data_IF_200479025520
#
_entry.id   IF_200479025520
#
_cell.length_a   1.000
_cell.length_b   1.000
_cell.length_c   1.000
_cell.angle_alpha   90.00
_cell.angle_beta   90.00
_cell.angle_gamma   90.00
#
_symmetry.space_group_name_H-M   'P 1'
#
loop_
_entity.id
_entity.type
_entity.pdbx_description
1 polymer ?
#
# COMPACT_ATOMS: atom_id res chain seq x y z
N UNK A 1 -12.65 31.03 -9.15
CA UNK A 1 -12.80 31.09 -8.38
C UNK A 1 -12.50 29.79 -7.39
N UNK A 2 -11.17 29.73 -8.11
CA UNK A 2 -10.50 27.95 -6.61
C UNK A 2 -9.07 28.51 -6.96
N UNK A 3 -8.71 29.66 -7.61
CA UNK A 3 -7.21 30.09 -7.66
C UNK A 3 -6.34 30.09 -6.41
N UNK A 4 -7.04 30.07 -4.98
CA UNK A 4 -6.77 30.96 -4.54
C UNK A 4 -5.90 29.39 -3.17
N UNK A 5 -6.15 28.26 -3.74
CA UNK A 5 -6.02 27.03 -3.06
C UNK A 5 -4.78 26.32 -3.46
N UNK A 6 -3.97 27.38 -4.15
CA UNK A 6 -3.01 25.80 -5.20
C UNK A 6 -1.13 26.20 -5.04
N UNK A 7 -1.23 26.29 -3.77
CA UNK A 7 -0.04 26.28 -3.24
C UNK A 7 0.40 26.51 -1.90
N UNK A 8 0.13 27.54 -0.94
CA UNK A 8 0.37 28.02 0.01
C UNK A 8 -0.31 26.79 0.52
N UNK A 9 -1.20 27.44 1.08
CA UNK A 9 -2.44 26.28 2.02
C UNK A 9 -2.28 24.83 2.01
N UNK A 10 -2.04 24.34 0.80
CA UNK A 10 -1.53 22.94 1.05
C UNK A 10 -0.41 22.60 1.67
N UNK A 11 0.17 23.17 1.64
CA UNK A 11 1.61 23.18 2.18
C UNK A 11 2.06 23.24 3.33
N UNK A 12 0.99 24.65 3.99
CA UNK A 12 0.44 24.32 5.64
C UNK A 12 0.02 23.49 5.82
N UNK A 13 -0.80 23.47 5.36
CA UNK A 13 -1.87 21.66 5.98
C UNK A 13 -0.78 20.70 5.59
N UNK A 14 -0.36 20.30 4.84
CA UNK A 14 0.80 19.40 4.65
C UNK A 14 2.28 19.01 6.10
N UNK A 15 2.42 20.51 6.51
CA UNK A 15 3.34 20.89 7.69
C UNK A 15 2.63 20.88 9.07
N UNK A 16 1.55 21.23 8.84
CA UNK A 16 0.45 20.82 10.21
C UNK A 16 0.29 18.81 10.10
N UNK A 17 0.03 18.34 8.86
CA UNK A 17 0.34 16.85 9.42
C UNK A 17 1.12 15.92 9.46
N UNK A 18 2.31 16.65 8.52
CA UNK A 18 3.65 16.25 9.47
C UNK A 18 4.16 16.82 10.29
N UNK A 19 3.94 17.56 11.21
CA UNK A 19 4.07 17.65 12.52
C UNK A 19 3.06 17.12 13.63
N UNK A 20 2.20 16.51 13.14
CA UNK A 20 1.54 15.59 13.96
C UNK A 20 1.78 13.95 13.70
N UNK A 21 2.08 13.77 12.48
CA UNK A 21 2.33 12.58 12.12
C UNK A 21 3.23 11.88 12.11
N UNK A 22 4.25 13.05 11.89
CA UNK A 22 6.11 12.39 11.49
C UNK A 22 5.88 12.28 9.98
N UNK A 23 7.18 12.89 9.48
CA UNK A 23 7.90 12.34 7.97
C UNK A 23 7.36 11.15 7.67
N UNK A 24 8.29 9.79 8.53
CA UNK A 24 7.89 8.29 8.28
C UNK A 24 6.56 8.27 7.79
N UNK A 25 5.73 8.73 8.86
CA UNK A 25 4.40 7.81 8.95
C UNK A 25 3.41 8.49 7.81
N UNK A 26 3.41 9.49 7.21
CA UNK A 26 2.85 9.97 5.72
C UNK A 26 2.87 9.15 4.53
N UNK A 27 4.34 8.63 4.62
CA UNK A 27 3.77 7.50 2.85
C UNK A 27 3.84 5.99 3.70
N UNK A 28 4.14 5.82 4.45
CA UNK A 28 3.52 4.49 4.42
C UNK A 28 2.02 4.80 5.07
N UNK A 29 1.46 5.64 5.79
CA UNK A 29 -0.38 5.24 5.36
C UNK A 29 -0.75 5.63 4.00
N UNK A 30 0.06 6.07 3.26
CA UNK A 30 0.01 6.63 1.67
C UNK A 30 0.05 5.35 0.61
N UNK A 31 1.16 4.68 1.19
CA UNK A 31 1.01 2.97 0.66
C UNK A 31 0.22 2.43 0.54
N UNK A 32 -0.50 1.91 2.19
CA UNK A 32 -1.30 1.09 2.84
C UNK A 32 -2.70 1.29 2.20
N UNK A 33 -3.07 2.88 2.02
CA UNK A 33 -4.22 3.17 1.37
C UNK A 33 -4.62 3.13 -0.14
N UNK A 34 -3.14 3.60 -0.58
CA UNK A 34 -2.56 3.50 -1.89
C UNK A 34 -3.16 1.87 -3.02
N UNK A 35 -2.42 1.00 -1.84
CA UNK A 35 -2.94 -0.66 -2.50
C UNK A 35 -4.70 -0.93 -2.80
N UNK A 36 -4.93 -0.13 -1.17
CA UNK A 36 -7.01 -1.08 -1.82
C UNK A 36 -7.47 0.09 -2.74
N UNK A 37 -6.72 1.16 -3.00
CA UNK A 37 -7.82 1.89 -3.89
C UNK A 37 -7.33 1.28 -4.87
N UNK A 38 -6.03 0.98 -5.63
CA UNK A 38 -5.67 0.57 -7.16
C UNK A 38 -6.19 -1.22 -6.87
N UNK A 39 -6.19 -2.15 -5.63
CA UNK A 39 -7.44 -3.11 -5.69
C UNK A 39 -8.47 -2.88 -6.23
N UNK A 40 -9.50 -1.95 -5.50
CA UNK A 40 -10.74 -1.61 -5.88
C UNK A 40 -10.83 -1.29 -7.74
N UNK A 41 -10.22 -0.43 -7.78
CA UNK A 41 -9.89 0.44 -9.16
C UNK A 41 -10.02 -0.73 -9.76
N UNK A 42 -8.99 -1.93 -9.91
CA UNK A 42 -8.74 -2.40 -10.89
C UNK A 42 -9.62 -4.02 -11.70
N UNK A 43 -10.77 -4.05 -10.13
CA UNK A 43 -11.55 -4.87 -10.12
C UNK A 43 -13.13 -4.06 -10.51
N UNK A 44 -12.98 -2.53 -9.98
CA UNK A 44 -13.97 -2.08 -10.81
C UNK A 44 -13.57 -1.82 -12.51
N UNK A 45 -12.26 -1.59 -12.74
CA UNK A 45 -12.01 -1.49 -14.64
C UNK A 45 -12.67 -2.67 -15.25
N UNK A 46 -12.00 -3.89 -14.64
CA UNK A 46 -12.58 -5.12 -15.21
C UNK A 46 -13.87 -5.57 -15.46
N UNK A 47 -14.39 -4.73 -14.68
CA UNK A 47 -16.29 -4.33 -14.92
C UNK A 47 -16.82 -3.06 -16.33
N UNK A 48 -16.01 -2.26 -16.17
CA UNK A 48 -16.13 -1.60 -17.22
C UNK A 48 -15.71 -1.72 -18.94
N UNK A 49 -16.12 -1.82 -20.05
CA UNK A 49 -15.75 -2.76 -21.22
C UNK A 49 -14.83 -1.75 -22.03
N UNK A 50 -13.93 -0.64 -21.66
CA UNK A 50 -13.00 0.32 -21.98
C UNK A 50 -11.64 0.75 -21.46
N UNK A 51 -10.86 0.40 -21.00
CA UNK A 51 -9.81 1.22 -20.55
C UNK A 51 -8.36 0.83 -21.10
N UNK A 52 -7.71 1.02 -21.69
CA UNK A 52 -6.32 0.94 -22.04
C UNK A 52 -5.53 1.27 -20.75
N UNK A 53 -4.80 0.83 -20.57
CA UNK A 53 -3.57 1.28 -19.29
C UNK A 53 -2.57 1.80 -19.74
N UNK A 54 -2.25 3.22 -19.03
CA UNK A 54 -1.42 3.88 -19.11
C UNK A 54 -0.43 3.35 -18.24
N UNK A 55 0.95 3.07 -18.73
CA UNK A 55 1.95 2.81 -18.00
C UNK A 55 2.10 2.84 -16.86
N UNK A 56 2.54 1.81 -15.99
CA UNK A 56 3.51 1.97 -14.54
C UNK A 56 4.92 2.67 -14.97
N UNK A 57 5.24 3.73 -13.97
CA UNK A 57 6.30 3.98 -13.57
C UNK A 57 6.95 2.61 -12.81
N UNK A 58 8.16 2.40 -13.41
CA UNK A 58 9.09 1.46 -12.94
C UNK A 58 9.76 2.59 -11.58
N UNK A 59 9.94 1.91 -10.33
CA UNK A 59 10.98 2.40 -9.73
C UNK A 59 11.22 0.60 -8.79
N UNK A 60 12.40 0.49 -9.69
CA UNK A 60 13.08 -1.08 -9.47
C UNK A 60 13.93 -0.18 -7.92
N UNK A 61 13.89 -1.08 -6.87
CA UNK A 61 14.48 -1.33 -5.39
C UNK A 61 14.58 -2.48 -5.23
N UNK A 62 14.93 -3.37 -5.90
CA UNK A 62 15.25 -4.64 -5.39
C UNK A 62 16.86 -4.98 -4.70
N UNK A 63 17.32 -5.14 -3.32
CA UNK A 63 17.25 -6.66 -3.21
C UNK A 63 17.09 -6.56 -1.05
N UNK A 64 16.55 -7.68 -0.90
CA UNK A 64 16.95 -8.52 0.18
C UNK A 64 15.94 -8.10 1.26
N UNK A 65 15.30 -8.72 2.09
CA UNK A 65 15.78 -10.26 2.96
C UNK A 65 14.85 -11.40 2.87
N UNK A 66 14.77 -12.37 1.65
CA UNK A 66 13.85 -13.17 1.91
C UNK A 66 14.82 -14.33 3.29
N UNK A 67 13.64 -13.61 4.31
CA UNK A 67 13.56 -15.23 5.46
C UNK A 67 12.26 -15.92 5.22
N UNK A 68 12.22 -16.68 4.88
CA UNK A 68 11.69 -18.07 4.76
C UNK A 68 12.01 -18.69 6.39
N UNK A 69 11.53 -18.22 6.94
CA UNK A 69 11.06 -19.03 8.07
C UNK A 69 10.20 -20.45 7.66
N UNK A 70 11.18 -21.46 7.19
CA UNK A 70 10.87 -22.99 7.61
C UNK A 70 11.06 -23.08 9.01
N UNK A 71 10.18 -24.00 9.29
CA UNK A 71 10.49 -25.25 9.74
C UNK A 71 9.25 -25.49 9.94
N UNK A 72 8.66 -26.68 9.36
CA UNK A 72 7.68 -27.42 10.26
C UNK A 72 8.00 -28.25 11.55
N UNK A 73 7.09 -28.21 12.50
CA UNK A 73 7.01 -28.72 13.48
C UNK A 73 6.06 -29.81 14.17
N UNK A 74 6.31 -30.86 13.67
CA UNK A 74 5.81 -32.30 13.84
C UNK A 74 4.04 -32.64 13.45
N UNK A 75 4.29 -33.70 13.02
CA UNK A 75 3.16 -34.37 13.12
C UNK A 75 3.60 -35.42 14.02
N UNK A 76 2.90 -35.24 15.58
CA UNK A 76 2.99 -36.71 16.84
C UNK A 76 1.71 -36.57 17.37
N UNK A 77 1.39 -37.42 17.37
CA UNK A 77 0.14 -38.50 18.26
C UNK A 77 -0.90 -37.69 18.98
N UNK A 78 -1.86 -38.41 18.11
CA UNK A 78 -3.09 -38.95 18.86
C UNK A 78 -3.77 -40.14 18.15
N UNK A 79 -2.90 -40.88 17.92
CA UNK A 79 -3.13 -42.78 18.15
C UNK A 79 -3.70 -42.82 19.69
N UNK A 80 -4.78 -42.93 20.35
CA UNK A 80 -5.20 -44.04 21.19
C UNK A 80 -5.97 -44.33 20.81
N UNK A 81 -6.46 -45.80 20.35
CA UNK A 81 -6.96 -46.92 20.49
C UNK A 81 -7.69 -46.93 21.99
N UNK A 82 -8.74 -46.44 22.40
CA UNK A 82 -9.17 -47.70 23.46
C UNK A 82 -10.76 -48.08 23.43
#
# INVERSE_FOLDING_TARGET
>A
MLQNLTGMHALVILAVVLLLFGAAKLPALATSVGQSVRILKKEASETEPDAVPVAAPVTEATPSVHTVHTVPTAPTAEQHTS
#
